data_IF_445411570589
#
_entry.id   IF_445411570589
#
_cell.length_a   1.000
_cell.length_b   1.000
_cell.length_c   1.000
_cell.angle_alpha   90.00
_cell.angle_beta   90.00
_cell.angle_gamma   90.00
#
_symmetry.space_group_name_H-M   'P 1'
#
loop_
_entity.id
_entity.type
_entity.pdbx_description
1 polymer ?
#
# COMPACT_ATOMS: atom_id res chain seq x y z
N UNK A 1 -15.84 -43.70 -12.13
CA UNK A 1 -16.44 -42.57 -11.70
C UNK A 1 -15.20 -41.80 -10.77
N UNK A 2 -15.10 -40.47 -12.04
CA UNK A 2 -14.24 -40.10 -11.30
C UNK A 2 -14.95 -38.11 -10.91
N UNK A 3 -14.98 -38.19 -9.54
CA UNK A 3 -15.76 -36.78 -9.00
C UNK A 3 -14.64 -35.90 -9.47
N UNK A 4 -14.40 -34.85 -9.80
CA UNK A 4 -14.02 -34.27 -10.10
C UNK A 4 -12.99 -33.29 -8.58
N UNK A 5 -11.90 -33.40 -8.59
CA UNK A 5 -11.24 -32.29 -7.44
C UNK A 5 -11.32 -30.97 -8.69
N UNK A 6 -11.95 -29.62 -8.67
CA UNK A 6 -11.84 -28.65 -8.78
C UNK A 6 -10.92 -27.87 -8.10
N UNK A 7 -9.63 -28.14 -8.47
CA UNK A 7 -8.68 -27.22 -8.04
C UNK A 7 -9.10 -26.06 -8.48
N UNK A 8 -9.64 -25.18 -7.78
CA UNK A 8 -9.21 -23.85 -7.72
C UNK A 8 -8.16 -23.37 -7.09
N UNK A 9 -7.61 -22.86 -8.18
CA UNK A 9 -6.33 -22.25 -8.46
C UNK A 9 -6.48 -20.99 -8.03
N UNK A 10 -6.00 -20.89 -6.68
CA UNK A 10 -5.52 -19.48 -6.81
C UNK A 10 -5.11 -18.83 -7.69
N UNK A 11 -4.91 -17.80 -7.97
CA UNK A 11 -4.59 -16.90 -8.89
C UNK A 11 -3.13 -16.80 -8.42
N UNK A 12 -2.02 -17.40 -8.97
CA UNK A 12 -0.59 -17.14 -8.82
C UNK A 12 -0.22 -15.78 -8.48
N UNK A 13 0.55 -15.89 -7.28
CA UNK A 13 1.14 -14.84 -6.44
C UNK A 13 1.67 -13.46 -7.25
N UNK A 14 2.58 -13.68 -8.39
CA UNK A 14 2.70 -13.48 -9.41
C UNK A 14 1.88 -11.97 -10.35
N UNK A 15 0.53 -12.16 -10.18
CA UNK A 15 -0.06 -11.78 -11.45
C UNK A 15 -0.52 -10.32 -11.06
N UNK A 16 -0.53 -9.46 -9.79
CA UNK A 16 -0.52 -8.24 -8.91
C UNK A 16 0.13 -7.97 -8.71
N UNK A 17 1.00 -7.16 -9.51
CA UNK A 17 1.68 -5.75 -9.53
C UNK A 17 0.84 -4.63 -8.98
N UNK A 18 1.65 -3.93 -8.64
CA UNK A 18 0.59 -2.13 -8.13
C UNK A 18 0.43 -1.96 -9.53
N UNK A 19 -0.58 -1.40 -9.80
CA UNK A 19 -1.28 -0.99 -10.51
C UNK A 19 -0.26 0.25 -11.14
N UNK A 20 0.12 -0.28 -13.07
CA UNK A 20 1.57 0.37 -13.41
C UNK A 20 0.96 2.28 -13.08
N UNK A 21 1.97 2.63 -12.82
CA UNK A 21 2.56 4.31 -12.69
C UNK A 21 1.89 4.50 -14.39
N UNK A 22 1.14 5.72 -14.75
CA UNK A 22 0.98 5.77 -15.83
C UNK A 22 1.93 6.02 -16.66
N UNK A 23 2.27 5.25 -17.89
CA UNK A 23 3.85 5.35 -18.51
C UNK A 23 3.96 6.85 -18.85
N UNK A 24 5.23 6.70 -18.28
CA UNK A 24 6.29 8.10 -19.03
C UNK A 24 6.30 9.19 -17.59
N UNK A 25 5.58 9.08 -16.28
CA UNK A 25 5.29 9.63 -15.20
C UNK A 25 6.18 9.41 -14.36
N UNK A 26 6.89 10.37 -13.34
CA UNK A 26 8.01 10.21 -12.06
C UNK A 26 6.84 9.63 -11.14
N UNK A 27 7.12 9.25 -10.21
CA UNK A 27 6.22 9.29 -8.88
C UNK A 27 6.23 10.05 -7.55
N UNK A 28 6.05 10.70 -8.15
CA UNK A 28 6.38 12.61 -7.01
C UNK A 28 5.41 11.78 -5.41
N UNK A 29 6.38 12.39 -4.43
CA UNK A 29 5.99 12.14 -3.21
C UNK A 29 5.91 13.30 -2.35
N UNK A 30 5.24 13.63 -1.32
CA UNK A 30 6.01 14.51 -0.24
C UNK A 30 6.82 13.99 0.51
N UNK A 31 7.68 14.40 1.18
CA UNK A 31 8.60 14.12 2.25
C UNK A 31 7.37 13.26 3.46
N UNK A 32 6.33 14.17 3.72
CA UNK A 32 4.91 13.51 4.44
C UNK A 32 4.47 12.25 4.35
N UNK A 33 4.16 11.97 2.81
CA UNK A 33 3.91 11.32 2.22
C UNK A 33 4.74 9.95 2.32
N UNK A 34 5.82 9.89 2.48
CA UNK A 34 7.05 8.85 2.03
C UNK A 34 7.65 8.58 3.77
N UNK A 35 7.27 9.24 4.56
CA UNK A 35 7.45 8.82 5.94
C UNK A 35 6.21 8.33 6.42
N UNK A 36 4.75 8.43 6.22
CA UNK A 36 3.80 7.80 6.03
C UNK A 36 3.83 6.61 5.91
N UNK A 37 4.33 6.15 4.66
CA UNK A 37 4.54 4.74 3.40
C UNK A 37 5.44 3.79 4.63
N UNK A 38 6.60 4.74 5.05
CA UNK A 38 7.93 4.04 6.10
C UNK A 38 7.50 3.47 7.00
N UNK A 39 6.90 4.27 7.85
CA UNK A 39 6.00 4.13 9.47
C UNK A 39 5.04 2.73 9.03
N UNK A 40 4.41 2.79 8.01
CA UNK A 40 3.51 1.56 7.88
C UNK A 40 4.35 0.32 7.50
N UNK A 41 5.33 0.80 6.51
CA UNK A 41 6.55 -0.29 6.07
C UNK A 41 6.94 -1.06 7.54
N UNK A 42 7.79 -0.58 8.54
CA UNK A 42 8.15 -0.41 9.50
C UNK A 42 7.01 -1.44 10.24
N UNK A 43 6.20 -0.79 10.79
CA UNK A 43 5.04 -1.38 11.36
C UNK A 43 4.59 -3.03 11.14
N UNK A 44 4.49 -2.85 9.65
CA UNK A 44 4.05 -4.62 9.43
C UNK A 44 5.40 -5.17 9.18
N UNK A 45 6.42 -4.69 9.26
CA UNK A 45 7.33 -5.87 9.41
C UNK A 45 8.03 -5.92 11.20
N UNK A 46 7.74 -5.36 11.50
CA UNK A 46 8.42 -5.10 12.95
C UNK A 46 7.57 -5.57 13.66
N UNK A 47 6.10 -5.37 13.96
CA UNK A 47 4.75 -5.73 14.30
C UNK A 47 3.74 -6.81 14.08
N UNK A 48 3.50 -6.74 13.09
CA UNK A 48 1.96 -7.27 12.75
C UNK A 48 2.66 -9.19 11.95
N UNK A 49 3.83 -8.83 10.92
CA UNK A 49 4.35 -9.82 10.65
C UNK A 49 4.88 -10.95 11.46
N UNK A 50 5.35 -10.16 12.80
CA UNK A 50 6.20 -11.84 13.99
C UNK A 50 5.06 -12.20 14.23
N UNK A 51 3.88 -11.37 14.68
CA UNK A 51 2.41 -11.40 15.45
C UNK A 51 1.76 -12.14 14.76
N UNK A 52 1.62 -12.42 13.46
CA UNK A 52 0.67 -13.05 12.60
C UNK A 52 1.66 -14.53 12.29
N UNK A 53 3.07 -14.96 12.13
CA UNK A 53 3.88 -15.93 12.40
C UNK A 53 3.23 -16.79 13.50
N UNK A 54 3.67 -15.86 14.59
CA UNK A 54 3.48 -16.73 15.65
C UNK A 54 1.97 -16.99 16.17
N UNK A 55 0.90 -16.52 15.62
CA UNK A 55 -0.32 -17.07 15.66
C UNK A 55 -0.39 -18.46 14.80
N UNK A 56 -0.08 -18.12 13.44
CA UNK A 56 0.23 -19.13 12.75
C UNK A 56 0.72 -20.40 13.28
N UNK A 57 2.10 -20.37 14.12
CA UNK A 57 2.63 -21.37 14.22
C UNK A 57 1.86 -21.89 15.84
N UNK A 58 1.12 -21.06 16.42
CA UNK A 58 0.28 -22.01 17.36
C UNK A 58 -0.76 -22.57 17.19
N UNK A 59 -1.61 -22.09 16.06
CA UNK A 59 -2.81 -22.72 15.53
C UNK A 59 -2.25 -23.93 14.59
N UNK A 60 -1.47 -24.06 14.23
CA UNK A 60 -0.65 -25.36 13.82
C UNK A 60 0.40 -26.16 14.42
N UNK A 61 0.00 -26.13 15.87
CA UNK A 61 0.13 -26.99 16.66
C UNK A 61 -0.74 -27.16 17.53
N UNK A 62 -2.11 -27.01 17.55
CA UNK A 62 -3.25 -27.22 18.20
C UNK A 62 -4.47 -28.50 17.29
N UNK A 63 -3.87 -28.69 16.82
CA UNK A 63 -4.73 -30.21 16.11
C UNK A 63 -4.47 -30.34 14.68
N UNK A 64 -5.56 -31.13 14.18
CA UNK A 64 -5.41 -31.03 12.54
C UNK A 64 -5.26 -29.58 11.35
N UNK A 65 -4.35 -29.28 10.95
CA UNK A 65 -4.55 -28.54 10.08
C UNK A 65 -5.23 -28.15 9.03
N UNK A 66 -6.44 -29.60 8.71
CA UNK A 66 -7.14 -29.12 7.28
C UNK A 66 -8.52 -28.42 8.13
N UNK A 67 -8.66 -28.90 9.28
CA UNK A 67 -10.39 -27.92 9.64
C UNK A 67 -9.93 -26.95 10.80
N UNK A 68 -8.38 -26.67 11.07
CA UNK A 68 -8.41 -25.58 11.77
C UNK A 68 -8.52 -24.36 11.13
N UNK A 69 -9.60 -23.25 11.43
CA UNK A 69 -10.14 -22.17 11.03
C UNK A 69 -8.95 -20.99 11.14
N UNK A 70 -8.28 -21.20 12.31
CA UNK A 70 -7.27 -20.12 12.78
C UNK A 70 -6.20 -20.14 12.10
N UNK A 71 -5.73 -21.41 11.75
CA UNK A 71 -4.86 -21.56 10.73
C UNK A 71 -4.84 -21.39 9.56
N UNK A 72 -6.03 -21.21 8.87
CA UNK A 72 -6.38 -21.39 7.79
C UNK A 72 -6.58 -19.23 7.14
N UNK A 73 -7.20 -19.03 8.19
CA UNK A 73 -7.25 -17.40 8.41
C UNK A 73 -5.94 -16.90 8.75
N UNK A 74 -5.42 -17.31 9.71
CA UNK A 74 -3.67 -17.01 9.68
C UNK A 74 -2.76 -17.16 8.48
N UNK A 75 -2.95 -17.37 7.93
CA UNK A 75 -2.12 -18.05 6.54
C UNK A 75 -2.66 -17.20 5.46
N UNK A 76 -3.71 -16.89 5.42
CA UNK A 76 -4.65 -15.37 4.41
C UNK A 76 -3.83 -14.58 5.19
N UNK A 77 -4.24 -14.11 6.15
CA UNK A 77 -3.76 -12.72 6.71
C UNK A 77 -2.21 -12.71 6.64
N UNK A 78 -1.27 -13.50 6.83
CA UNK A 78 0.43 -13.26 6.39
C UNK A 78 0.46 -13.31 5.47
N UNK A 79 -0.40 -13.52 4.10
CA UNK A 79 -0.21 -13.61 2.48
C UNK A 79 -0.70 -11.93 2.08
N UNK A 80 -1.55 -11.33 3.05
CA UNK A 80 -2.16 -9.91 2.75
C UNK A 80 -0.79 -9.07 3.19
N UNK A 81 -0.24 -9.27 4.17
CA UNK A 81 0.68 -8.39 5.10
C UNK A 81 1.49 -8.54 3.88
N UNK A 82 2.46 -9.66 3.40
CA UNK A 82 3.48 -9.92 2.44
C UNK A 82 3.39 -9.08 0.96
N UNK A 83 1.52 -9.21 0.86
CA UNK A 83 1.70 -8.47 -0.57
C UNK A 83 1.43 -7.22 -0.18
N UNK A 84 1.04 -6.61 1.02
CA UNK A 84 1.21 -4.68 1.65
C UNK A 84 2.79 -4.58 1.46
N UNK A 85 3.50 -4.93 2.46
CA UNK A 85 4.95 -5.00 2.14
C UNK A 85 5.94 -4.77 0.87
N UNK A 86 5.45 -5.93 0.33
CA UNK A 86 5.67 -6.05 -1.42
C UNK A 86 5.33 -4.82 -2.19
N UNK A 87 3.90 -4.29 -1.66
CA UNK A 87 3.68 -2.88 -2.59
C UNK A 87 3.86 -1.76 -2.37
N UNK A 88 4.21 -1.35 -0.53
CA UNK A 88 4.68 -0.27 -0.10
C UNK A 88 6.42 -0.08 -0.69
N UNK A 89 7.23 -1.26 -0.63
CA UNK A 89 8.60 -1.50 -1.16
C UNK A 89 8.97 -1.08 -2.34
N UNK A 90 8.16 -1.58 -3.29
CA UNK A 90 8.52 -1.19 -4.58
C UNK A 90 7.69 0.41 -4.85
N UNK A 91 6.75 0.90 -4.57
CA UNK A 91 6.11 1.91 -4.68
C UNK A 91 7.16 3.02 -3.81
N UNK A 92 7.92 3.03 -2.82
CA UNK A 92 9.02 3.52 -2.41
C UNK A 92 10.04 3.64 -3.17
N UNK A 93 10.68 2.53 -4.05
CA UNK A 93 11.70 2.45 -4.77
C UNK A 93 11.47 3.36 -6.06
N UNK A 94 10.53 3.82 -6.84
CA UNK A 94 10.01 4.07 -7.70
C UNK A 94 9.70 5.71 -7.33
N UNK A 95 9.83 6.27 -5.88
CA UNK A 95 9.24 7.06 -5.23
C UNK A 95 10.60 8.62 -5.38
N UNK A 96 10.06 9.82 -6.32
CA UNK A 96 11.10 10.87 -6.72
C UNK A 96 10.71 12.35 -5.38
N UNK A 97 10.78 12.02 -3.93
CA UNK A 97 10.91 12.96 -3.01
C UNK A 97 10.97 14.38 -3.52
N UNK A 98 9.97 15.51 -3.60
CA UNK A 98 9.80 16.73 -3.81
C UNK A 98 9.01 17.00 -2.82
N UNK A 99 10.07 18.35 -2.25
CA UNK A 99 9.89 19.26 -1.60
C UNK A 99 9.18 20.65 -1.58
N UNK A 100 8.31 20.53 -1.60
CA UNK A 100 7.32 22.30 -2.31
C UNK A 100 7.78 23.37 -1.48
N UNK A 101 8.54 23.08 -0.49
CA UNK A 101 9.17 24.65 0.18
C UNK A 101 10.21 25.30 -0.64
N UNK A 102 10.76 24.66 -1.89
CA UNK A 102 11.69 25.09 -2.52
C UNK A 102 10.98 26.03 -3.59
N UNK A 103 10.01 26.49 -3.81
CA UNK A 103 9.25 26.85 -4.65
C UNK A 103 8.73 28.15 -4.17
N UNK A 104 8.70 28.53 -2.99
CA UNK A 104 8.03 29.81 -2.17
C UNK A 104 8.40 31.28 -3.30
N UNK A 105 7.43 31.74 -3.79
CA UNK A 105 6.88 33.00 -4.55
C UNK A 105 7.50 33.03 -6.34
N UNK A 106 6.79 31.55 -6.17
CA UNK A 106 6.45 31.52 -8.04
C UNK A 106 4.72 31.69 -8.28
N UNK A 107 4.82 32.47 -9.47
CA UNK A 107 3.48 32.49 -10.43
C UNK A 107 2.77 31.40 -10.89
N UNK A 108 3.73 30.41 -9.96
CA UNK A 108 3.76 28.69 -11.12
C UNK A 108 3.23 27.53 -10.08
N UNK A 109 2.29 27.27 -10.18
CA UNK A 109 1.84 26.16 -8.68
C UNK A 109 2.82 24.75 -9.20
N UNK A 110 3.22 24.27 -8.39
CA UNK A 110 3.91 22.81 -8.55
C UNK A 110 3.44 21.62 -7.48
N UNK A 111 3.62 20.57 -7.86
CA UNK A 111 3.45 19.40 -7.30
C UNK A 111 3.86 19.42 -5.44
N UNK A 112 2.90 19.36 -4.34
CA UNK A 112 2.92 19.83 -2.94
C UNK A 112 2.39 21.04 -2.95
N UNK A 113 1.85 21.67 -3.53
CA UNK A 113 1.67 23.27 -3.45
C UNK A 113 0.09 22.81 -2.80
N UNK A 114 -0.42 23.75 -1.79
CA UNK A 114 -1.56 24.10 -1.76
C UNK A 114 -2.48 25.20 -2.28
N UNK A 115 -3.36 25.36 -2.78
CA UNK A 115 -3.75 26.09 -3.56
C UNK A 115 -5.14 26.65 -3.29
N UNK A 116 -5.68 28.03 -2.80
CA UNK A 116 -6.76 28.25 -2.86
C UNK A 116 -7.60 28.69 -4.11
N UNK A 117 -8.77 28.19 -4.61
CA UNK A 117 -9.48 28.42 -5.47
C UNK A 117 -11.19 29.30 -5.34
N UNK A 118 -11.09 30.14 -5.86
CA UNK A 118 -12.99 30.38 -5.92
C UNK A 118 -13.45 30.14 -7.06
N UNK A 119 -14.71 29.64 -6.63
CA UNK A 119 -15.84 28.50 -7.36
C UNK A 119 -16.69 30.18 -8.21
N UNK A 120 -17.15 30.26 -8.99
CA UNK A 120 -18.49 31.25 -9.47
C UNK A 120 -19.62 31.30 -8.58
N UNK A 121 -19.65 30.53 -7.23
CA UNK A 121 -20.56 30.89 -6.09
C UNK A 121 -19.77 31.46 -5.36
N UNK A 122 -19.10 31.79 -5.26
CA UNK A 122 -18.13 32.85 -4.23
C UNK A 122 -17.37 31.80 -3.19
N UNK A 123 -17.90 30.52 -3.39
CA UNK A 123 -17.10 29.87 -2.14
C UNK A 123 -15.75 29.57 -2.71
N UNK A 124 -15.10 29.38 -1.67
CA UNK A 124 -13.15 29.17 -1.37
C UNK A 124 -13.15 28.40 -1.52
N UNK A 125 -12.00 26.96 -2.43
CA UNK A 125 -11.71 25.57 -1.89
C UNK A 125 -10.21 25.46 -2.04
N UNK A 126 -9.59 25.14 -0.82
CA UNK A 126 -8.42 25.04 -0.71
C UNK A 126 -8.42 23.37 -0.91
N UNK A 127 -7.41 23.14 -1.88
CA UNK A 127 -6.98 21.50 -2.88
C UNK A 127 -5.45 22.10 -2.30
N UNK A 128 -4.32 20.54 -2.29
CA UNK A 128 -3.38 20.49 -2.29
C UNK A 128 -3.01 19.19 -3.04
N UNK A 129 -1.93 19.88 -4.34
CA UNK A 129 -1.54 18.80 -5.20
C UNK A 129 -0.45 17.92 -4.79
N UNK A 130 -1.41 16.29 -4.60
CA UNK A 130 -0.41 15.43 -4.24
C UNK A 130 -0.17 13.88 -5.53
N UNK A 131 0.67 13.12 -4.77
CA UNK A 131 0.88 11.94 -5.79
C UNK A 131 -0.59 10.98 -5.48
N UNK A 132 -0.10 9.95 -6.45
CA UNK A 132 -1.14 8.70 -6.33
C UNK A 132 -0.82 8.13 -5.22
N UNK A 133 -0.02 8.18 -4.60
CA UNK A 133 0.31 7.16 -3.02
C UNK A 133 -0.29 7.62 -1.94
N UNK A 134 -0.80 9.45 -1.90
CA UNK A 134 -1.15 10.03 -0.90
C UNK A 134 -2.07 11.08 -0.87
N UNK A 135 -3.35 10.37 -2.13
CA UNK A 135 -4.99 10.78 -2.39
C UNK A 135 -5.35 9.67 -1.52
#
# INVERSE_FOLDING_TARGET
>A
MNKAFTKETEPDDDELAPAPLPAGGKNYITPQGYERLRSELLNLIDDERPKMVEIVHWAASNGDRSENGDYHYGKKRLREIDRRIRFLTQRMEIAEVSNPSLHHGSDQVFFGATVTYAEDSGAERCVTILGIDEA
#
